data_IF_185502688610
#
_entry.id   IF_185502688610
#
_cell.length_a   1.000
_cell.length_b   1.000
_cell.length_c   1.000
_cell.angle_alpha   90.00
_cell.angle_beta   90.00
_cell.angle_gamma   90.00
#
_symmetry.space_group_name_H-M   'P 1'
#
loop_
_entity.id
_entity.type
_entity.pdbx_description
1 polymer ?
#
# COMPACT_ATOMS: atom_id res chain seq x y z
N UNK A 1 -3.97 -25.51 -0.49
CA UNK A 1 -4.22 -24.20 -1.40
C UNK A 1 -3.86 -22.75 -0.85
N UNK A 2 -2.89 -22.12 -0.88
CA UNK A 2 -2.43 -20.92 -0.25
C UNK A 2 -3.51 -19.80 0.13
N UNK A 3 -4.22 -19.16 1.37
CA UNK A 3 -5.39 -18.65 0.99
C UNK A 3 -4.94 -17.08 1.98
N UNK A 4 -5.42 -16.14 1.09
CA UNK A 4 -4.81 -14.58 0.90
C UNK A 4 -6.16 -13.60 1.54
N UNK A 5 -6.01 -12.50 2.27
CA UNK A 5 -6.54 -11.32 1.96
C UNK A 5 -6.18 -10.63 1.86
N UNK A 6 -6.52 -10.05 0.43
CA UNK A 6 -6.30 -8.89 0.15
C UNK A 6 -6.36 -7.28 0.36
N UNK A 7 -6.06 -6.46 1.04
CA UNK A 7 -6.10 -5.44 1.64
C UNK A 7 -5.80 -4.33 0.37
N UNK A 8 -7.00 -4.16 -0.17
CA UNK A 8 -7.04 -3.19 -1.85
C UNK A 8 -6.98 -1.68 -1.24
N UNK A 9 -6.36 -0.91 -1.53
CA UNK A 9 -6.64 0.25 -1.15
C UNK A 9 -5.61 1.67 -2.17
N UNK A 10 -6.09 2.85 -2.18
CA UNK A 10 -5.21 3.84 -3.14
C UNK A 10 -4.39 4.43 -2.40
N UNK A 11 -3.17 5.14 -2.11
CA UNK A 11 -2.20 5.58 -1.57
C UNK A 11 -2.49 6.52 -0.68
N UNK A 12 -2.47 6.77 0.66
CA UNK A 12 -3.01 7.14 1.20
C UNK A 12 -4.18 7.45 2.44
N UNK A 13 -4.57 6.51 1.84
CA UNK A 13 -5.78 5.57 2.60
C UNK A 13 -5.97 4.89 3.78
N UNK A 14 -4.60 4.42 4.08
CA UNK A 14 -4.26 4.03 5.40
C UNK A 14 -4.55 2.52 5.32
N UNK A 15 -4.21 1.54 4.22
CA UNK A 15 -4.38 -0.18 3.65
C UNK A 15 -3.31 -0.78 4.54
N UNK A 16 -2.47 -0.20 4.81
CA UNK A 16 -1.24 -1.30 5.45
C UNK A 16 -1.44 -1.12 6.75
N UNK A 17 -1.85 0.20 7.23
CA UNK A 17 -2.46 0.03 8.58
C UNK A 17 -3.68 -1.25 8.93
N UNK A 18 -4.47 -0.98 8.00
CA UNK A 18 -5.30 -1.76 8.08
C UNK A 18 -5.19 -3.11 8.12
N UNK A 19 -4.19 -3.93 6.87
CA UNK A 19 -3.55 -4.62 6.90
C UNK A 19 -2.57 -5.31 8.13
N UNK A 20 -1.73 -4.57 8.97
CA UNK A 20 -1.31 -4.89 10.28
C UNK A 20 -2.49 -5.13 11.36
N UNK A 21 -3.66 -4.75 11.33
CA UNK A 21 -4.93 -5.22 12.45
C UNK A 21 -5.09 -6.18 11.90
N UNK A 22 -5.64 -6.53 11.02
CA UNK A 22 -6.14 -7.70 10.33
C UNK A 22 -5.55 -8.85 10.22
N UNK A 23 -3.90 -8.49 10.10
CA UNK A 23 -3.38 -9.89 10.63
C UNK A 23 -2.58 -10.14 11.93
N UNK A 24 -3.46 -9.39 12.98
CA UNK A 24 -3.47 -9.84 14.52
C UNK A 24 -4.52 -10.80 14.60
N UNK A 25 -4.91 -11.18 13.67
CA UNK A 25 -6.58 -11.93 14.12
C UNK A 25 -5.96 -13.65 14.20
N UNK A 26 -6.44 -14.07 15.30
CA UNK A 26 -5.94 -15.59 15.15
C UNK A 26 -5.89 -16.57 13.63
N UNK A 27 -6.69 -16.17 13.07
CA UNK A 27 -7.08 -16.93 11.66
C UNK A 27 -6.11 -16.61 10.55
N UNK A 28 -5.31 -15.72 11.26
CA UNK A 28 -4.19 -14.46 10.05
C UNK A 28 -2.65 -15.31 10.55
N UNK A 29 -2.23 -15.31 9.72
CA UNK A 29 -0.35 -15.25 9.65
C UNK A 29 -0.10 -13.76 9.78
N UNK A 30 0.94 -13.56 11.20
CA UNK A 30 1.16 -12.21 11.27
C UNK A 30 2.25 -11.44 10.33
N UNK A 31 1.42 -10.22 9.92
CA UNK A 31 2.22 -9.23 8.85
C UNK A 31 3.56 -8.69 9.60
N UNK A 32 4.70 -9.00 8.82
CA UNK A 32 5.55 -8.17 9.20
C UNK A 32 5.82 -6.92 9.32
N UNK A 33 5.53 -5.73 10.06
CA UNK A 33 5.37 -4.14 10.09
C UNK A 33 5.72 -3.38 10.75
N UNK A 34 6.53 -2.42 10.54
CA UNK A 34 6.78 -1.43 11.63
C UNK A 34 5.94 -0.40 11.49
N UNK A 35 6.09 0.90 12.43
CA UNK A 35 5.83 1.90 12.36
C UNK A 35 7.22 3.16 12.28
N UNK A 36 7.22 4.03 11.05
CA UNK A 36 8.44 4.85 10.96
C UNK A 36 7.43 6.07 10.94
N UNK A 37 7.98 7.12 12.17
CA UNK A 37 7.20 8.08 12.05
C UNK A 37 5.60 8.14 12.52
N UNK A 38 4.85 8.73 11.18
CA UNK A 38 3.10 7.84 11.67
C UNK A 38 3.02 7.03 10.16
N UNK A 39 3.92 6.21 9.60
CA UNK A 39 3.86 5.74 8.52
C UNK A 39 3.79 4.25 9.00
N UNK A 40 2.71 3.35 8.73
CA UNK A 40 3.11 2.25 8.93
C UNK A 40 3.93 1.31 7.66
N UNK A 41 5.22 0.19 7.66
CA UNK A 41 5.65 0.15 6.69
C UNK A 41 5.18 -1.82 6.64
N UNK A 42 4.87 -2.13 5.51
CA UNK A 42 4.30 -3.89 5.68
C UNK A 42 5.40 -4.53 4.72
N UNK A 43 5.82 -5.92 5.17
CA UNK A 43 6.59 -6.98 4.36
C UNK A 43 5.69 -7.98 4.41
N UNK A 44 5.12 -8.27 3.41
CA UNK A 44 4.05 -9.44 3.12
C UNK A 44 4.53 -10.62 2.71
N UNK A 45 4.05 -11.44 2.45
CA UNK A 45 4.19 -13.04 1.51
C UNK A 45 4.72 -12.69 0.39
N UNK A 46 4.21 -11.53 -0.44
CA UNK A 46 4.68 -11.61 -2.02
C UNK A 46 6.10 -10.13 -2.41
N UNK A 47 6.77 -10.37 -0.77
CA UNK A 47 7.85 -9.46 -0.44
C UNK A 47 7.83 -7.72 -1.05
N UNK A 48 6.59 -7.29 -0.70
CA UNK A 48 6.43 -6.12 -1.50
C UNK A 48 5.68 -6.37 -2.82
N UNK A 49 5.96 -7.22 -3.68
CA UNK A 49 5.24 -7.12 -4.83
C UNK A 49 4.11 -6.79 -5.80
N UNK A 50 3.23 -6.54 -4.19
CA UNK A 50 2.10 -6.11 -4.60
C UNK A 50 1.69 -4.90 -4.14
N UNK A 51 2.24 -4.00 -4.02
CA UNK A 51 2.55 -2.83 -4.13
C UNK A 51 3.39 -1.75 -4.94
N UNK A 52 4.26 -2.37 -5.56
CA UNK A 52 5.83 -2.20 -6.12
C UNK A 52 5.44 -1.93 -8.11
N UNK A 53 5.34 -1.08 -8.69
CA UNK A 53 5.61 -0.84 -9.91
C UNK A 53 3.91 -1.66 -10.78
N UNK A 54 4.19 -1.59 -12.07
CA UNK A 54 3.20 -2.56 -12.80
C UNK A 54 3.68 -4.08 -12.03
N UNK A 55 2.05 -4.88 -12.25
CA UNK A 55 2.13 -5.88 -11.62
C UNK A 55 3.02 -7.34 -11.95
N UNK A 56 3.88 -7.87 -11.62
CA UNK A 56 4.60 -9.24 -12.52
C UNK A 56 4.15 -10.33 -11.47
N UNK A 57 3.76 -10.78 -12.82
CA UNK A 57 2.84 -12.34 -12.07
C UNK A 57 3.79 -13.58 -11.93
N UNK A 58 4.97 -13.85 -13.15
CA UNK A 58 5.90 -14.61 -12.88
C UNK A 58 6.66 -14.17 -11.53
N UNK A 59 7.46 -13.04 -11.51
CA UNK A 59 7.94 -12.74 -10.01
C UNK A 59 6.67 -13.27 -8.72
N UNK A 60 5.63 -13.12 -8.83
CA UNK A 60 4.69 -13.90 -7.76
C UNK A 60 4.66 -14.90 -7.35
N UNK A 61 4.04 -15.60 -8.66
CA UNK A 61 4.03 -16.77 -8.86
C UNK A 61 5.50 -17.83 -8.13
N UNK A 62 6.53 -17.08 -8.58
CA UNK A 62 7.68 -17.71 -8.05
C UNK A 62 8.01 -17.48 -6.76
N UNK A 63 7.67 -16.20 -5.86
CA UNK A 63 7.44 -15.96 -4.54
C UNK A 63 6.39 -17.08 -3.76
N UNK A 64 5.25 -17.10 -4.41
CA UNK A 64 3.90 -18.12 -3.58
C UNK A 64 4.57 -19.98 -4.13
N UNK A 65 5.62 -20.16 -4.95
CA UNK A 65 6.03 -21.80 -5.02
C UNK A 65 6.49 -21.84 -4.10
N UNK A 66 7.49 -20.91 -2.72
CA UNK A 66 8.62 -21.33 -1.71
C UNK A 66 7.76 -20.51 -0.61
N UNK A 67 6.13 -20.14 -0.43
CA UNK A 67 5.90 -19.58 0.62
C UNK A 67 5.41 -20.73 1.16
N UNK A 68 5.62 -21.07 2.93
CA UNK A 68 5.33 -22.32 3.37
C UNK A 68 3.45 -22.67 3.22
N UNK A 69 3.03 -23.86 3.47
CA UNK A 69 1.43 -24.02 3.49
C UNK A 69 1.09 -23.32 4.71
N UNK A 70 0.43 -22.62 5.06
CA UNK A 70 -0.44 -22.22 6.45
C UNK A 70 -1.45 -22.82 6.82
N UNK A 71 -2.63 -23.08 7.82
CA UNK A 71 -3.92 -23.03 7.76
C UNK A 71 -4.85 -21.92 7.89
N UNK A 72 -3.90 -20.87 8.04
CA UNK A 72 -4.07 -19.26 7.98
C UNK A 72 -4.50 -18.60 7.16
N UNK A 73 -4.89 -17.48 7.24
CA UNK A 73 -4.65 -16.66 5.89
C UNK A 73 -3.59 -15.74 5.87
N UNK A 74 -3.04 -15.28 4.88
CA UNK A 74 -1.96 -14.62 4.90
C UNK A 74 -2.52 -13.02 4.45
N UNK A 75 -1.80 -11.89 5.25
CA UNK A 75 -2.65 -10.23 4.51
C UNK A 75 -1.49 -9.96 3.85
N UNK A 76 -2.07 -9.22 2.80
CA UNK A 76 -1.45 -8.87 1.47
C UNK A 76 -2.21 -7.20 1.26
N UNK A 77 -1.32 -6.21 2.13
CA UNK A 77 -1.89 -5.06 1.48
C UNK A 77 -1.30 -4.65 -0.30
N UNK A 78 -2.08 -3.92 -1.10
CA UNK A 78 -2.05 -4.00 -2.16
C UNK A 78 -2.80 -2.68 -2.83
N UNK A 79 -1.97 -1.95 -4.25
CA UNK A 79 -2.35 -0.93 -4.85
C UNK A 79 -3.09 -1.56 -5.98
N UNK A 80 -3.17 -2.70 -6.19
CA UNK A 80 -3.82 -3.08 -7.32
C UNK A 80 -5.14 -3.31 -7.13
N UNK A 81 -6.40 -2.91 -8.26
CA UNK A 81 -7.78 -3.65 -8.48
C UNK A 81 -7.64 -5.44 -8.23
N UNK A 82 -8.21 -5.62 -7.43
CA UNK A 82 -8.99 -7.06 -7.26
C UNK A 82 -9.08 -7.76 -8.87
N UNK A 83 -9.60 -7.68 -9.96
CA UNK A 83 -9.29 -8.20 -11.19
C UNK A 83 -8.21 -8.40 -11.60
N UNK A 84 -7.00 -7.80 -10.94
CA UNK A 84 -5.56 -7.88 -11.48
C UNK A 84 -5.09 -8.78 -10.66
N UNK A 85 -5.37 -9.19 -9.79
CA UNK A 85 -5.05 -10.40 -8.24
C UNK A 85 -6.06 -11.67 -8.81
N UNK A 86 -6.80 -11.91 -9.42
CA UNK A 86 -7.48 -12.30 -9.55
C UNK A 86 -6.86 -13.98 -10.51
N UNK A 87 -5.65 -13.63 -11.55
CA UNK A 87 -4.48 -14.17 -12.03
C UNK A 87 -3.73 -15.16 -11.08
N UNK A 88 -3.46 -14.52 -9.78
CA UNK A 88 -3.01 -15.22 -8.43
C UNK A 88 -3.64 -16.69 -8.16
N UNK A 89 -2.67 -17.28 -8.28
CA UNK A 89 -3.72 -18.90 -7.76
C UNK A 89 -3.49 -18.98 -5.92
N UNK A 90 -4.77 -18.68 -5.66
CA UNK A 90 -4.69 -18.72 -4.45
C UNK A 90 -6.45 -18.64 -4.11
N UNK A 91 -7.16 -19.21 -2.76
CA UNK A 91 -8.37 -19.27 -2.37
C UNK A 91 -7.93 -17.44 -1.71
N UNK A 92 -9.17 -16.64 -2.08
CA UNK A 92 -9.02 -15.25 -1.89
C UNK A 92 -9.83 -14.08 -1.33
N UNK A 93 -9.75 -13.20 -0.32
CA UNK A 93 -11.00 -12.68 0.06
C UNK A 93 -10.12 -11.53 0.08
N UNK A 94 -10.79 -10.31 -0.51
CA UNK A 94 -10.51 -8.70 -0.59
C UNK A 94 -10.79 -7.97 0.24
N UNK A 95 -10.35 -7.52 0.63
CA UNK A 95 -10.80 -6.11 1.96
C UNK A 95 -10.00 -5.01 0.60
N UNK A 96 -11.62 -3.74 0.66
CA UNK A 96 -11.63 -2.93 -0.28
C UNK A 96 -11.70 -1.55 0.43
N UNK A 97 -10.58 -0.96 0.72
CA UNK A 97 -11.06 0.65 1.08
C UNK A 97 -11.34 1.75 -0.31
N UNK A 98 -12.93 1.81 -0.11
CA UNK A 98 -12.94 2.70 -1.77
C UNK A 98 -12.43 4.45 -1.04
N UNK A 99 -12.04 5.17 -2.01
CA UNK A 99 -11.70 6.15 -2.18
C UNK A 99 -13.01 7.15 -1.43
N UNK A 100 -12.88 8.03 -0.99
CA UNK A 100 -13.69 8.96 -0.46
C UNK A 100 -14.57 9.96 -2.15
N UNK A 101 -15.59 10.39 -2.19
CA UNK A 101 -15.96 11.45 -3.03
C UNK A 101 -16.31 12.57 -2.94
N UNK A 102 -16.17 12.49 -1.53
CA UNK A 102 -16.54 14.24 -0.83
C UNK A 102 -15.29 14.74 -1.00
N UNK A 103 -15.26 16.18 -1.14
CA UNK A 103 -14.07 16.84 -1.27
C UNK A 103 -13.10 17.19 -0.07
N UNK A 104 -13.93 16.87 1.36
CA UNK A 104 -13.05 17.27 2.34
C UNK A 104 -12.21 16.20 2.99
N UNK A 105 -12.64 14.79 1.96
CA UNK A 105 -11.92 13.25 2.38
C UNK A 105 -10.70 13.22 1.11
N UNK A 106 -11.13 14.22 0.15
CA UNK A 106 -10.13 13.75 -1.04
C UNK A 106 -9.18 14.63 -0.43
N UNK A 107 -9.21 15.78 0.04
CA UNK A 107 -8.45 16.84 0.50
C UNK A 107 -6.99 16.34 1.77
N UNK A 108 -8.22 15.50 2.34
CA UNK A 108 -7.45 14.67 3.89
C UNK A 108 -6.89 13.46 2.68
N UNK A 109 -6.92 12.88 2.01
CA UNK A 109 -6.07 11.55 1.18
C UNK A 109 -5.10 12.31 0.78
N UNK A 110 -4.94 13.28 0.17
CA UNK A 110 -4.28 14.47 -0.45
C UNK A 110 -3.33 14.66 0.11
N UNK A 111 -3.24 15.08 1.80
CA UNK A 111 -2.63 15.61 2.69
C UNK A 111 -1.42 14.47 2.56
N UNK A 112 -2.47 13.23 3.31
CA UNK A 112 -1.73 12.29 4.01
C UNK A 112 -0.85 11.49 2.52
N UNK A 113 -1.22 11.84 1.66
CA UNK A 113 0.13 11.45 0.54
C UNK A 113 0.99 12.17 0.91
N UNK A 114 0.82 13.52 0.76
CA UNK A 114 2.17 14.76 0.96
C UNK A 114 2.82 14.07 1.94
N UNK A 115 1.86 14.11 3.56
CA UNK A 115 2.46 14.59 5.23
C UNK A 115 3.48 12.85 5.44
N UNK A 116 3.04 11.93 4.32
CA UNK A 116 3.21 10.67 4.76
C UNK A 116 4.24 9.39 3.72
N UNK A 117 3.97 10.05 2.48
CA UNK A 117 5.19 9.63 1.36
C UNK A 117 5.73 10.62 1.03
N UNK A 118 5.49 11.83 0.62
CA UNK A 118 6.32 12.48 0.07
C UNK A 118 7.31 13.50 0.74
N UNK A 119 6.84 13.87 2.35
CA UNK A 119 7.95 13.94 3.13
C UNK A 119 8.49 13.17 3.30
N UNK A 120 8.37 11.64 3.52
CA UNK A 120 9.49 10.97 4.50
C UNK A 120 10.91 11.03 3.41
N UNK A 121 11.22 10.62 4.94
CA UNK A 121 12.59 10.91 5.08
C UNK A 121 13.34 9.60 5.06
N UNK A 122 14.37 9.59 4.13
CA UNK A 122 15.06 8.21 4.37
C UNK A 122 15.87 8.13 5.67
N UNK A 123 16.14 6.89 6.12
CA UNK A 123 16.93 6.49 7.29
C UNK A 123 18.24 6.71 7.10
N UNK A 124 18.59 6.28 6.01
CA UNK A 124 20.23 5.95 5.49
C UNK A 124 20.14 5.84 3.92
N UNK A 125 21.30 5.35 3.25
CA UNK A 125 21.56 5.85 1.82
C UNK A 125 20.99 4.25 1.36
N UNK A 126 21.18 3.18 1.91
CA UNK A 126 20.37 2.03 1.82
C UNK A 126 19.18 1.75 1.46
N UNK A 127 17.95 2.48 2.10
CA UNK A 127 16.50 2.66 2.30
C UNK A 127 16.58 3.96 0.89
N UNK A 128 17.07 4.88 0.65
CA UNK A 128 16.88 5.30 -0.24
C UNK A 128 17.76 4.62 -1.26
N UNK A 129 18.69 4.08 -1.43
CA UNK A 129 19.11 2.72 -2.79
C UNK A 129 18.28 2.23 -3.18
N UNK A 130 17.24 1.15 -2.14
CA UNK A 130 16.00 0.11 -2.01
C UNK A 130 15.05 1.19 -2.74
N UNK A 131 14.22 2.07 -2.73
CA UNK A 131 13.47 3.16 -2.73
C UNK A 131 13.76 3.42 -4.50
N UNK A 132 15.09 4.16 -4.83
CA UNK A 132 15.37 4.13 -6.32
C UNK A 132 15.24 3.00 -7.23
N UNK A 133 15.54 1.96 -7.21
CA UNK A 133 15.05 0.50 -7.69
C UNK A 133 13.79 0.33 -7.69
N UNK A 134 13.17 0.19 -6.69
CA UNK A 134 11.77 0.10 -6.72
C UNK A 134 10.83 0.51 -7.06
N UNK A 135 11.46 2.16 -7.89
CA UNK A 135 10.57 3.37 -8.88
C UNK A 135 10.89 2.92 -10.15
N UNK A 136 12.26 1.86 -10.16
CA UNK A 136 12.33 1.51 -11.42
C UNK A 136 13.94 2.29 -12.00
N UNK A 137 14.18 3.42 -11.38
CA UNK A 137 15.49 3.78 -11.75
C UNK A 137 17.24 3.37 -11.21
N UNK A 138 17.87 3.60 -11.89
CA UNK A 138 19.16 3.22 -11.59
C UNK A 138 19.48 4.00 -10.04
N UNK A 139 20.27 3.64 -9.19
CA UNK A 139 20.62 4.23 -8.01
C UNK A 139 21.75 5.50 -8.18
N UNK A 140 22.39 4.70 -9.15
CA UNK A 140 24.14 5.18 -9.38
C UNK A 140 23.99 6.25 -10.45
N UNK A 141 22.94 6.46 -10.60
CA UNK A 141 22.98 7.91 -11.54
C UNK A 141 21.90 8.69 -11.15
N UNK A 142 21.06 8.32 -10.05
CA UNK A 142 20.65 9.57 -9.05
C UNK A 142 21.51 10.06 -7.88
N UNK A 143 22.30 9.15 -7.32
CA UNK A 143 23.01 9.31 -6.36
C UNK A 143 23.83 10.13 -6.59
N UNK A 144 24.49 9.77 -7.49
CA UNK A 144 25.70 10.98 -8.26
C UNK A 144 25.59 12.34 -7.38
N UNK A 145 23.98 12.74 -8.12
CA UNK A 145 23.34 14.03 -8.17
C UNK A 145 22.79 14.50 -6.65
N UNK A 146 22.69 13.68 -5.80
CA UNK A 146 22.37 14.01 -4.43
C UNK A 146 23.48 14.46 -3.53
N UNK A 147 23.07 15.63 -2.29
CA UNK A 147 23.73 15.71 -1.40
C UNK A 147 22.92 15.31 0.19
N UNK A 148 23.73 14.70 0.90
CA UNK A 148 22.82 14.14 2.16
C UNK A 148 21.67 13.18 2.00
N UNK A 149 20.53 12.97 2.91
CA UNK A 149 19.48 12.56 3.00
C UNK A 149 18.68 13.18 2.82
N UNK A 150 17.81 12.62 1.65
CA UNK A 150 16.52 13.44 1.21
C UNK A 150 15.11 12.76 1.73
N UNK A 151 14.46 13.73 1.18
CA UNK A 151 12.64 13.38 1.03
C UNK A 151 12.44 12.72 -0.28
N UNK A 152 11.48 12.19 -0.10
CA UNK A 152 10.61 11.31 -0.95
C UNK A 152 10.59 12.14 -2.17
N UNK A 153 10.01 13.72 -1.94
CA UNK A 153 9.38 14.94 -2.94
C UNK A 153 10.39 15.21 -3.65
N UNK A 154 12.22 15.27 -3.02
CA UNK A 154 12.95 15.82 -3.73
C UNK A 154 13.80 14.82 -4.28
N UNK A 155 13.92 13.06 -4.18
CA UNK A 155 14.02 12.42 -4.76
C UNK A 155 12.76 12.43 -6.48
N UNK A 156 11.74 12.92 -6.16
CA UNK A 156 11.07 12.99 -7.33
C UNK A 156 10.89 14.00 -8.37
N UNK A 157 11.74 15.08 -7.65
CA UNK A 157 12.27 16.37 -8.79
C UNK A 157 13.31 15.63 -9.33
N UNK A 158 14.11 14.86 -8.78
CA UNK A 158 15.40 14.54 -9.40
C UNK A 158 14.88 13.35 -10.67
N UNK A 159 13.76 12.65 -10.33
CA UNK A 159 13.30 11.77 -11.22
C UNK A 159 12.97 12.63 -12.71
N UNK A 160 12.47 13.63 -12.18
CA UNK A 160 11.48 14.54 -13.47
C UNK A 160 13.17 15.06 -13.77
N UNK A 161 14.61 15.24 -13.92
CA UNK A 161 15.52 16.04 -14.14
C UNK A 161 15.13 17.72 -13.36
N UNK A 162 14.73 17.68 -12.17
CA UNK A 162 14.32 18.98 -11.75
C UNK A 162 15.66 19.30 -10.95
N UNK A 163 15.34 20.57 -9.89
CA UNK A 163 16.24 20.95 -9.35
C UNK A 163 15.34 20.72 -7.89
N UNK A 164 15.64 20.90 -6.36
CA UNK A 164 15.06 20.69 -5.49
C UNK A 164 14.88 21.99 -4.58
N UNK A 165 14.41 22.90 -5.53
CA UNK A 165 13.90 24.23 -5.33
C UNK A 165 13.02 24.21 -4.48
N UNK A 166 11.97 24.92 -3.74
CA UNK A 166 10.94 25.23 -3.46
C UNK A 166 9.69 25.61 -4.32
N UNK A 167 9.56 25.83 -5.31
CA UNK A 167 8.98 25.76 -6.74
C UNK A 167 8.76 24.30 -7.13
N UNK A 168 9.77 24.14 -7.27
CA UNK A 168 9.30 22.52 -7.98
C UNK A 168 9.18 21.46 -7.02
N UNK A 169 9.45 21.54 -6.10
CA UNK A 169 9.11 20.55 -4.63
C UNK A 169 7.27 20.77 -4.65
N UNK A 170 6.61 22.05 -4.90
CA UNK A 170 5.83 22.77 -4.57
C UNK A 170 4.62 21.99 -5.76
N UNK A 171 4.96 22.41 -6.95
CA UNK A 171 5.21 21.44 -8.11
C UNK A 171 4.92 19.77 -7.66
N UNK A 172 5.64 19.18 -7.28
CA UNK A 172 5.64 17.99 -7.46
C UNK A 172 4.46 17.37 -6.77
N UNK A 173 4.45 18.56 -5.27
CA UNK A 173 2.84 17.82 -4.55
C UNK A 173 1.40 17.98 -5.06
N UNK A 174 1.70 18.86 -6.58
CA UNK A 174 0.59 19.24 -6.83
C UNK A 174 0.21 17.90 -8.10
N UNK A 175 1.18 17.58 -8.67
CA UNK A 175 1.41 16.96 -9.91
C UNK A 175 1.71 15.41 -9.38
N UNK A 176 1.74 15.00 -8.25
CA UNK A 176 2.09 13.60 -7.93
C UNK A 176 0.78 12.67 -7.73
N UNK A 177 0.36 12.10 -9.24
CA UNK A 177 -0.66 11.58 -8.51
C UNK A 177 -0.85 10.50 -7.89
N UNK A 178 -2.24 9.63 -7.36
CA UNK A 178 -2.12 8.87 -6.41
C UNK A 178 -2.10 7.58 -7.67
N UNK A 179 -1.08 6.79 -7.05
CA UNK A 179 -0.65 5.52 -7.68
C UNK A 179 -1.62 4.42 -8.55
N UNK A 180 -3.11 4.56 -7.60
CA UNK A 180 -4.31 4.30 -8.60
C UNK A 180 -5.11 4.63 -7.45
N UNK A 181 -6.89 4.90 -8.33
CA UNK A 181 -7.96 5.41 -7.61
C UNK A 181 -9.02 4.28 -7.49
N UNK A 182 -9.01 3.72 -6.47
CA UNK A 182 -10.30 2.71 -5.76
C UNK A 182 -11.70 2.97 -5.83
N UNK A 183 -12.63 3.17 -6.83
CA UNK A 183 -13.63 3.16 -6.48
C UNK A 183 -14.71 2.60 -7.13
N UNK A 184 -15.47 1.73 -6.30
CA UNK A 184 -16.23 0.58 -6.04
C UNK A 184 -17.97 0.97 -6.01
N UNK A 185 -19.06 0.72 -6.81
CA UNK A 185 -19.99 1.62 -6.90
C UNK A 185 -21.14 0.51 -5.75
N UNK A 186 -21.07 -0.44 -5.74
CA UNK A 186 -21.56 -1.66 -5.34
C UNK A 186 -21.05 -3.21 -4.48
N UNK A 187 -21.65 -3.65 -3.87
CA UNK A 187 -21.06 -5.15 -3.51
C UNK A 187 -21.35 -6.12 -4.44
N UNK A 188 -21.93 -5.79 -5.96
CA UNK A 188 -21.98 -7.01 -6.90
C UNK A 188 -20.83 -6.71 -7.86
N UNK A 189 -20.06 -5.95 -7.44
CA UNK A 189 -18.34 -5.77 -8.59
C UNK A 189 -17.60 -6.64 -8.32
N UNK A 190 -17.70 -7.77 -6.58
CA UNK A 190 -16.99 -8.33 -6.62
C UNK A 190 -17.58 -9.21 -5.09
N UNK A 191 -17.99 -10.59 -5.46
CA UNK A 191 -18.62 -11.20 -4.69
C UNK A 191 -18.00 -11.96 -3.45
N UNK A 192 -16.49 -11.96 -3.74
CA UNK A 192 -16.04 -12.06 -2.26
C UNK A 192 -14.83 -10.60 -1.85
N UNK A 193 -15.97 -9.85 -1.98
CA UNK A 193 -15.13 -8.34 -1.37
C UNK A 193 -16.08 -7.92 -0.09
N UNK A 194 -15.55 -7.25 1.06
CA UNK A 194 -15.43 -6.53 1.41
C UNK A 194 -15.23 -5.07 1.20
N UNK A 195 -16.04 -3.69 1.05
CA UNK A 195 -15.79 -2.88 0.71
C UNK A 195 -16.25 -1.80 1.99
N UNK A 196 -15.18 -0.74 2.42
CA UNK A 196 -14.79 0.11 3.24
C UNK A 196 -14.87 1.20 2.51
N UNK A 197 -16.28 2.22 2.49
CA UNK A 197 -16.17 3.30 2.27
C UNK A 197 -15.23 4.02 3.51
N UNK A 198 -14.11 4.78 2.71
CA UNK A 198 -12.55 5.48 3.43
C UNK A 198 -13.63 6.51 4.72
N UNK A 199 -14.50 7.15 4.48
CA UNK A 199 -14.70 7.88 5.65
C UNK A 199 -15.25 7.12 6.98
N UNK A 200 -15.38 5.58 6.93
CA UNK A 200 -15.67 4.78 7.54
C UNK A 200 -14.25 4.71 8.74
N UNK A 201 -13.03 4.53 8.10
CA UNK A 201 -11.81 4.43 8.52
C UNK A 201 -11.27 5.54 9.43
N UNK A 202 -11.96 6.57 9.49
CA UNK A 202 -11.88 7.95 10.12
C UNK A 202 -11.99 7.93 11.54
N UNK A 203 -13.23 6.86 11.72
CA UNK A 203 -14.26 6.44 12.64
C UNK A 203 -13.64 6.18 14.05
N UNK A 204 -13.26 6.78 15.42
CA UNK A 204 -12.86 5.92 16.32
C UNK A 204 -13.23 4.24 16.92
N UNK A 205 -12.30 3.84 16.53
CA UNK A 205 -12.35 2.12 17.13
C UNK A 205 -12.72 1.82 16.05
N UNK A 206 -12.22 2.52 14.31
CA UNK A 206 -13.11 1.84 13.32
C UNK A 206 -12.15 0.06 13.33
N UNK A 207 -10.96 0.24 13.64
CA UNK A 207 -10.06 -1.02 13.44
C UNK A 207 -10.18 -2.27 14.43
N UNK A 208 -10.71 -2.04 15.29
CA UNK A 208 -11.03 -2.67 16.59
C UNK A 208 -12.71 -3.53 15.94
N UNK A 209 -13.74 -2.62 15.76
CA UNK A 209 -15.11 -2.93 15.38
C UNK A 209 -14.67 -3.77 13.76
N UNK A 210 -13.57 -3.32 13.12
CA UNK A 210 -13.68 -3.72 11.77
C UNK A 210 -13.16 -5.06 11.99
N UNK A 211 -12.26 -5.39 12.32
CA UNK A 211 -11.53 -7.15 13.09
C UNK A 211 -12.32 -7.80 13.19
N UNK A 212 -12.97 -7.39 14.47
CA UNK A 212 -13.85 -8.08 15.11
C UNK A 212 -15.19 -8.34 14.21
N UNK A 213 -16.07 -8.26 13.11
CA UNK A 213 -16.28 -8.25 11.95
C UNK A 213 -15.93 -9.58 11.05
N UNK A 214 -14.75 -8.82 10.78
CA UNK A 214 -14.47 -10.09 9.57
C UNK A 214 -14.15 -11.17 10.17
N UNK A 215 -13.25 -11.30 11.51
CA UNK A 215 -13.06 -13.08 12.09
C UNK A 215 -13.80 -13.30 12.49
N UNK A 216 -15.41 -12.97 12.75
CA UNK A 216 -17.04 -13.85 12.22
C UNK A 216 -16.90 -14.10 10.81
N UNK A 217 -16.70 -13.27 10.04
CA UNK A 217 -16.70 -13.67 8.44
C UNK A 217 -15.87 -14.82 8.06
N UNK A 218 -14.52 -14.83 8.75
CA UNK A 218 -13.87 -16.31 8.56
C UNK A 218 -13.70 -17.29 8.93
N UNK A 219 -14.92 -17.40 9.27
CA UNK A 219 -15.12 -18.89 10.27
C UNK A 219 -15.99 -19.77 9.32
N UNK A 220 -15.10 -19.48 7.51
CA UNK A 220 -15.52 -20.29 6.65
C UNK A 220 -14.63 -20.64 5.74
#
# INVERSE_FOLDING_TARGET
MIKIIFVCYSQGTGGEKLATEISKLDKCNNLKSKTVEQRTITVDILECEGRSGPINYDTIHKILNKVEHSPKWYVVPTHYHPIMLDKINAKKLYVIINNPTDSSHIKMVENNIIEKVLLHKFSNILELKGQIEADGYDPKSILSNMSGIQTYDKLQCLYNNLDTSEENIAKIHITYPPKQKMTYLSNTDYLNAIYIPYKNTLQPNFYQTFTKSLSKSLTI
#
